data_IF_431695640607
#
_entry.id   IF_431695640607
#
_cell.length_a   1.000
_cell.length_b   1.000
_cell.length_c   1.000
_cell.angle_alpha   90.00
_cell.angle_beta   90.00
_cell.angle_gamma   90.00
#
_symmetry.space_group_name_H-M   'P 1'
#
loop_
_entity.id
_entity.type
_entity.pdbx_description
1 polymer ?
#
# COMPACT_ATOMS: atom_id res chain seq x y z
N UNK A 1 19.37 15.84 -21.47
CA UNK A 1 17.97 15.61 -22.13
C UNK A 1 17.45 14.34 -21.45
N UNK A 2 18.02 13.13 -22.40
CA UNK A 2 16.93 12.23 -22.38
C UNK A 2 16.95 11.38 -21.00
N UNK A 3 18.37 11.78 -19.98
CA UNK A 3 18.05 11.19 -18.40
C UNK A 3 16.50 11.89 -17.94
N UNK A 4 16.77 13.51 -18.29
CA UNK A 4 16.01 13.87 -17.34
C UNK A 4 14.53 13.53 -17.44
N UNK A 5 14.30 13.19 -19.22
CA UNK A 5 13.20 12.88 -19.54
C UNK A 5 12.84 11.61 -19.21
N UNK A 6 13.39 10.28 -19.41
CA UNK A 6 13.31 9.53 -18.70
C UNK A 6 12.99 9.23 -17.49
N UNK A 7 13.74 9.97 -16.61
CA UNK A 7 13.29 10.42 -14.93
C UNK A 7 12.16 10.85 -14.77
N UNK A 8 11.56 11.70 -15.04
CA UNK A 8 10.47 12.30 -14.92
C UNK A 8 9.32 11.33 -15.66
N UNK A 9 9.30 10.54 -16.93
CA UNK A 9 8.25 9.56 -17.06
C UNK A 9 8.09 8.83 -16.01
N UNK A 10 9.19 8.15 -15.37
CA UNK A 10 9.36 6.99 -14.73
C UNK A 10 8.24 7.84 -13.02
N UNK A 11 8.71 8.76 -12.90
CA UNK A 11 8.45 9.26 -11.95
C UNK A 11 6.35 9.70 -12.17
N UNK A 12 6.12 10.08 -13.47
CA UNK A 12 4.76 10.24 -13.76
C UNK A 12 4.40 8.53 -13.76
N UNK A 13 4.23 7.86 -14.26
CA UNK A 13 4.18 6.68 -14.21
C UNK A 13 3.74 5.53 -12.92
N UNK A 14 5.26 5.95 -12.18
CA UNK A 14 5.18 5.45 -10.41
C UNK A 14 3.91 6.42 -9.93
N UNK A 15 3.55 7.26 -9.80
CA UNK A 15 2.52 8.35 -9.15
C UNK A 15 0.92 7.63 -9.71
N UNK A 16 1.12 7.53 -10.93
CA UNK A 16 -0.15 7.57 -11.75
C UNK A 16 -0.45 5.91 -11.34
N UNK A 17 0.25 5.06 -11.60
CA UNK A 17 -0.27 3.16 -11.03
C UNK A 17 -0.50 3.57 -9.76
N UNK A 18 0.49 4.23 -8.85
CA UNK A 18 -0.21 3.92 -7.49
C UNK A 18 -1.29 4.92 -6.85
N UNK A 19 -1.86 5.79 -7.70
CA UNK A 19 -2.72 6.51 -7.63
C UNK A 19 -4.00 5.53 -7.74
N UNK A 20 -4.19 4.73 -9.00
CA UNK A 20 -4.90 3.46 -9.62
C UNK A 20 -4.99 2.64 -8.23
N UNK A 21 -4.03 2.33 -7.74
CA UNK A 21 -3.62 1.04 -6.60
C UNK A 21 -5.00 1.56 -5.43
N UNK A 22 -3.76 2.99 -4.79
CA UNK A 22 -4.44 3.75 -3.87
C UNK A 22 -6.23 3.98 -3.94
N UNK A 23 -6.58 4.23 -4.97
CA UNK A 23 -8.44 3.79 -5.05
C UNK A 23 -8.80 2.56 -4.64
N UNK A 24 -8.14 1.70 -5.19
CA UNK A 24 -9.07 0.69 -4.93
C UNK A 24 -9.12 0.03 -3.13
N UNK A 25 -7.55 0.35 -2.80
CA UNK A 25 -7.00 0.23 -1.33
C UNK A 25 -7.75 0.62 -0.44
N UNK A 26 -8.37 2.41 -0.83
CA UNK A 26 -8.99 3.18 -0.19
C UNK A 26 -10.62 3.35 0.12
N UNK A 27 -11.07 2.29 -1.07
CA UNK A 27 -12.50 2.07 -1.51
C UNK A 27 -12.85 0.60 0.05
N UNK A 28 -11.78 -0.46 0.06
CA UNK A 28 -11.88 -1.41 0.16
C UNK A 28 -11.49 -0.83 2.25
N UNK A 29 -10.26 0.38 2.47
CA UNK A 29 -10.36 0.53 3.63
C UNK A 29 -11.17 1.32 4.10
N UNK A 30 -12.13 2.06 3.28
CA UNK A 30 -13.24 3.08 3.96
C UNK A 30 -14.10 1.75 4.11
N UNK A 31 -14.79 1.19 3.49
CA UNK A 31 -15.79 0.37 3.67
C UNK A 31 -15.47 -0.14 5.20
N UNK A 32 -14.38 -1.42 5.22
CA UNK A 32 -13.63 -1.68 6.48
C UNK A 32 -13.93 -0.66 7.73
N UNK A 33 -13.42 0.50 7.49
CA UNK A 33 -13.10 1.65 8.97
C UNK A 33 -14.80 2.04 8.79
N UNK A 34 -15.62 2.12 7.64
CA UNK A 34 -16.84 2.47 8.24
C UNK A 34 -17.58 1.43 8.86
N UNK A 35 -17.70 -0.03 8.55
CA UNK A 35 -18.06 -0.65 9.44
C UNK A 35 -17.32 -1.36 10.71
N UNK A 36 -16.37 -1.31 11.21
CA UNK A 36 -15.90 -1.59 12.29
C UNK A 36 -15.76 -0.01 13.37
N UNK A 37 -15.70 0.95 12.92
CA UNK A 37 -15.63 2.19 13.83
C UNK A 37 -17.59 2.91 13.93
N UNK A 38 -17.90 2.44 13.14
CA UNK A 38 -19.73 2.43 12.88
C UNK A 38 -19.96 4.41 12.84
N UNK A 39 -18.79 4.92 12.12
CA UNK A 39 -18.66 6.54 12.33
C UNK A 39 -18.27 7.03 10.60
N UNK A 40 -19.04 8.13 10.26
CA UNK A 40 -18.50 8.53 9.09
C UNK A 40 -17.19 8.95 9.00
N UNK A 41 -16.52 8.51 7.71
CA UNK A 41 -14.72 8.34 7.92
C UNK A 41 -14.67 9.36 6.23
N UNK A 42 -14.15 10.10 6.53
CA UNK A 42 -13.22 11.33 5.66
C UNK A 42 -12.59 10.49 4.25
N UNK A 43 -13.60 10.04 3.32
CA UNK A 43 -12.69 9.30 2.08
C UNK A 43 -10.77 9.94 1.94
N UNK A 44 -11.01 11.11 1.47
CA UNK A 44 -10.36 11.64 0.82
C UNK A 44 -8.80 12.03 1.82
N UNK A 45 -9.46 11.46 2.89
CA UNK A 45 -7.99 11.08 4.13
C UNK A 45 -7.67 10.01 4.05
N UNK A 46 -8.42 9.39 3.79
CA UNK A 46 -7.89 7.61 3.72
C UNK A 46 -7.30 7.15 2.08
N UNK A 47 -7.78 8.02 1.08
CA UNK A 47 -7.29 8.20 0.07
C UNK A 47 -5.58 8.14 0.02
N UNK A 48 -5.52 9.69 0.24
CA UNK A 48 -3.78 10.39 0.85
C UNK A 48 -3.57 8.70 1.35
N UNK A 49 -3.75 9.15 2.70
CA UNK A 49 -2.90 7.50 3.35
C UNK A 49 -2.96 6.44 2.61
N UNK A 50 -3.88 5.62 1.55
CA UNK A 50 -3.50 4.80 0.81
C UNK A 50 -2.19 4.80 -0.14
N UNK A 51 -2.23 6.28 -1.23
CA UNK A 51 -1.51 6.59 -1.71
C UNK A 51 -0.10 6.60 -1.64
N UNK A 52 0.34 6.70 -0.01
CA UNK A 52 1.57 7.17 0.58
C UNK A 52 1.63 6.55 0.72
N UNK A 53 1.31 4.93 0.77
CA UNK A 53 1.21 3.68 1.48
C UNK A 53 1.82 2.81 0.18
N UNK A 54 0.41 3.05 -0.97
CA UNK A 54 0.77 2.39 -2.05
C UNK A 54 2.48 2.58 -2.47
N UNK A 55 2.87 4.42 -2.74
CA UNK A 55 4.04 4.86 -3.38
C UNK A 55 5.08 4.40 -2.37
N UNK A 56 5.08 3.97 -1.12
CA UNK A 56 5.95 3.28 -0.46
C UNK A 56 6.05 1.82 -0.63
N UNK A 57 4.76 1.44 -0.47
CA UNK A 57 5.20 -0.59 -0.85
C UNK A 57 5.61 -0.59 -2.52
N UNK A 58 5.76 0.31 -3.25
CA UNK A 58 6.49 0.02 -4.56
C UNK A 58 7.41 0.30 -4.32
N UNK A 59 8.46 1.11 -3.68
CA UNK A 59 9.38 0.93 -3.45
C UNK A 59 10.13 0.37 -2.53
N UNK A 60 9.55 -0.09 -1.53
CA UNK A 60 10.19 -1.22 -0.61
C UNK A 60 9.99 -2.71 -1.75
N UNK A 61 8.72 -2.80 -2.83
CA UNK A 61 9.03 -4.50 -3.20
C UNK A 61 10.41 -4.01 -4.80
N UNK A 62 10.11 -2.51 -5.09
CA UNK A 62 11.46 -2.68 -6.25
C UNK A 62 13.03 -2.55 -5.55
N UNK A 63 12.58 -1.46 -4.34
CA UNK A 63 14.06 -2.21 -3.78
C UNK A 63 14.55 -3.29 -3.28
N UNK A 64 13.64 -4.62 -3.03
CA UNK A 64 14.11 -5.76 -2.24
C UNK A 64 14.44 -6.20 -3.44
N UNK A 65 13.07 -6.43 -4.64
CA UNK A 65 14.13 -6.66 -6.14
C UNK A 65 15.05 -6.78 -6.53
N UNK A 66 15.19 -5.25 -6.74
CA UNK A 66 16.55 -4.42 -6.91
C UNK A 66 17.91 -5.24 -6.10
N UNK A 67 17.45 -5.68 -4.98
CA UNK A 67 18.98 -5.72 -4.21
C UNK A 67 19.27 -7.21 -4.32
N UNK A 68 18.20 -8.22 -4.45
CA UNK A 68 18.17 -9.73 -4.90
C UNK A 68 18.78 -9.68 -6.22
N UNK A 69 18.79 -8.73 -7.42
CA UNK A 69 19.25 -8.55 -8.61
C UNK A 69 17.61 -9.82 -9.47
N UNK A 70 16.93 -9.64 -9.15
CA UNK A 70 15.83 -10.03 -9.65
C UNK A 70 14.86 -9.30 -10.19
N UNK A 71 15.40 -8.33 -11.20
CA UNK A 71 14.33 -7.57 -12.03
C UNK A 71 13.51 -8.02 -12.63
N UNK A 72 14.14 -9.23 -13.49
CA UNK A 72 13.41 -9.61 -14.44
C UNK A 72 12.73 -11.04 -14.23
N UNK A 73 11.85 -11.81 -14.74
CA UNK A 73 11.62 -13.27 -14.80
C UNK A 73 12.54 -14.08 -14.71
N UNK A 74 12.36 -14.77 -13.75
CA UNK A 74 11.09 -15.85 -13.10
C UNK A 74 10.89 -14.54 -11.78
N UNK A 75 10.32 -14.33 -11.48
CA UNK A 75 9.30 -13.95 -10.40
C UNK A 75 8.93 -14.80 -9.18
N UNK A 76 8.49 -16.28 -9.12
CA UNK A 76 8.48 -16.68 -8.30
C UNK A 76 9.63 -16.90 -6.86
N UNK A 77 10.82 -17.40 -7.99
CA UNK A 77 11.25 -17.36 -6.68
C UNK A 77 11.90 -15.96 -5.63
N UNK A 78 11.70 -14.49 -6.20
CA UNK A 78 10.92 -13.58 -5.72
C UNK A 78 10.26 -14.07 -4.10
N UNK A 79 9.31 -14.78 -4.33
CA UNK A 79 8.54 -14.96 -3.58
C UNK A 79 8.89 -15.87 -2.44
N UNK A 80 10.06 -16.99 -2.44
CA UNK A 80 10.21 -17.65 -1.72
C UNK A 80 11.48 -16.67 -0.63
N UNK A 81 11.74 -15.45 -1.00
CA UNK A 81 13.12 -14.89 -0.16
C UNK A 81 12.69 -14.61 0.98
N UNK A 82 13.69 -14.57 1.66
CA UNK A 82 13.10 -13.85 3.48
C UNK A 82 13.14 -12.31 3.24
N UNK A 83 13.67 -11.85 2.24
CA UNK A 83 13.86 -10.46 2.39
C UNK A 83 12.14 -10.00 1.94
N UNK A 84 11.81 -11.04 1.35
CA UNK A 84 10.72 -9.86 0.81
C UNK A 84 9.52 -10.15 1.58
N UNK A 85 9.83 -11.02 2.40
CA UNK A 85 8.92 -11.80 3.89
C UNK A 85 8.60 -10.37 4.78
N UNK A 86 10.05 -9.90 5.08
CA UNK A 86 10.35 -8.89 5.84
C UNK A 86 9.95 -7.47 5.53
N UNK A 87 10.00 -7.12 4.18
CA UNK A 87 9.51 -6.15 3.52
C UNK A 87 8.20 -6.20 3.69
N UNK A 88 7.39 -7.19 3.47
CA UNK A 88 5.89 -7.48 3.03
C UNK A 88 5.20 -7.24 4.78
N UNK A 89 6.28 -7.59 5.76
CA UNK A 89 5.80 -7.43 7.04
C UNK A 89 5.83 -5.74 7.56
N UNK A 90 6.66 -4.96 7.01
CA UNK A 90 7.76 -3.75 7.33
C UNK A 90 6.19 -2.63 6.21
N UNK A 91 5.82 -3.27 5.22
CA UNK A 91 4.87 -2.65 4.60
C UNK A 91 3.31 -2.49 5.28
N UNK A 92 2.86 -3.96 6.11
CA UNK A 92 1.86 -3.96 6.72
C UNK A 92 2.08 -3.12 7.34
N UNK A 93 2.76 -2.53 8.44
CA UNK A 93 2.91 -1.43 9.71
C UNK A 93 3.13 -0.73 9.40
N UNK A 94 3.65 0.07 7.92
CA UNK A 94 3.54 1.12 7.13
C UNK A 94 2.07 1.76 6.94
N UNK A 95 1.41 0.64 6.59
CA UNK A 95 -0.10 0.87 6.02
C UNK A 95 -0.65 0.65 6.85
N UNK A 96 -0.57 0.54 8.57
CA UNK A 96 -1.05 0.68 9.70
C UNK A 96 -0.72 2.46 10.29
N UNK A 97 0.47 2.30 10.65
CA UNK A 97 1.21 3.79 10.94
C UNK A 97 0.46 5.07 10.31
N UNK A 98 -0.09 4.88 8.77
CA UNK A 98 -0.56 5.51 7.98
C UNK A 98 -1.92 6.04 8.23
N UNK A 99 -2.66 5.00 8.14
CA UNK A 99 -4.47 5.11 8.02
C UNK A 99 -4.31 5.43 9.58
N UNK A 100 -3.89 5.29 10.78
CA UNK A 100 -4.01 5.67 12.16
C UNK A 100 -3.44 7.11 11.99
N UNK A 101 -2.82 7.33 11.40
CA UNK A 101 -1.92 8.93 11.90
C UNK A 101 -3.17 9.74 10.74
N UNK A 102 -3.07 9.65 9.48
CA UNK A 102 -3.68 10.45 8.46
C UNK A 102 -5.21 10.59 8.12
N UNK A 103 -6.14 9.48 9.08
CA UNK A 103 -7.22 8.95 9.30
C UNK A 103 -7.96 10.02 9.97
N UNK A 104 -8.55 11.00 10.24
CA UNK A 104 -9.03 11.16 11.70
C UNK A 104 -10.68 11.08 11.43
N UNK A 105 -11.25 10.43 13.06
CA UNK A 105 -13.06 10.16 12.69
C UNK A 105 -13.43 11.95 12.43
N UNK A 106 -14.94 11.51 12.35
CA UNK A 106 -15.29 12.64 11.85
C UNK A 106 -15.56 13.94 13.44
N UNK A 107 -15.20 13.30 14.70
CA UNK A 107 -14.95 13.94 15.87
C UNK A 107 -13.98 14.22 16.44
N UNK A 108 -12.93 14.74 14.87
CA UNK A 108 -11.44 15.23 15.52
C UNK A 108 -10.83 14.64 15.85
N UNK A 109 -11.31 12.77 16.74
CA UNK A 109 -10.65 11.76 17.53
C UNK A 109 -9.75 11.19 16.38
N UNK A 110 -8.60 10.62 16.76
CA UNK A 110 -7.37 9.04 16.38
C UNK A 110 -8.08 7.87 15.90
N UNK A 111 -8.41 7.23 14.83
CA UNK A 111 -8.87 6.23 14.67
C UNK A 111 -8.24 5.19 15.64
N UNK A 112 -9.21 3.84 16.52
CA UNK A 112 -8.78 2.90 16.77
C UNK A 112 -7.15 2.62 16.06
N UNK A 113 -5.78 1.91 16.78
CA UNK A 113 -5.06 1.67 16.63
C UNK A 113 -5.63 -0.14 15.70
N UNK A 114 -6.64 -0.84 16.21
CA UNK A 114 -6.94 -1.89 15.70
C UNK A 114 -7.46 -1.81 14.84
N UNK A 115 -8.61 -0.88 14.45
CA UNK A 115 -8.78 -0.67 13.48
C UNK A 115 -8.32 -0.34 12.12
N UNK A 116 -7.53 0.44 12.30
CA UNK A 116 -6.52 0.91 11.39
C UNK A 116 -5.68 -0.22 10.68
N UNK A 117 -5.50 -1.78 11.64
CA UNK A 117 -4.23 -2.69 11.74
C UNK A 117 -5.47 -3.61 10.57
N UNK A 118 -6.45 -3.50 11.33
CA UNK A 118 -8.10 -4.44 10.59
C UNK A 118 -7.95 -4.00 9.15
N UNK A 119 -7.86 -2.73 8.96
CA UNK A 119 -8.54 -2.34 7.29
C UNK A 119 -6.52 -2.56 6.54
N UNK A 120 -5.27 -2.08 7.51
CA UNK A 120 -4.20 -2.86 6.47
C UNK A 120 -4.34 -4.35 5.83
N UNK A 121 -4.39 -4.98 6.91
CA UNK A 121 -4.81 -6.82 6.77
C UNK A 121 -5.51 -7.19 6.05
N UNK A 122 -6.99 -6.66 5.78
CA UNK A 122 -7.91 -6.75 4.73
C UNK A 122 -7.22 -6.56 3.21
N UNK A 123 -6.68 -5.34 3.25
CA UNK A 123 -6.26 -4.80 2.11
C UNK A 123 -5.34 -5.65 1.25
N UNK A 124 -3.94 -6.37 2.66
CA UNK A 124 -3.15 -7.09 2.31
C UNK A 124 -3.57 -8.14 1.77
N UNK A 125 -4.14 -8.91 2.69
CA UNK A 125 -4.31 -10.19 2.40
C UNK A 125 -5.34 -10.31 0.89
N UNK A 126 -6.20 -9.23 0.26
CA UNK A 126 -7.03 -9.17 -1.07
C UNK A 126 -5.78 -9.00 -1.96
N UNK A 127 -4.60 -8.10 -1.35
CA UNK A 127 -3.64 -7.80 -2.34
C UNK A 127 -2.82 -9.22 -3.04
N UNK A 128 -2.37 -9.61 -1.75
CA UNK A 128 -1.54 -10.93 -1.94
C UNK A 128 -2.35 -12.32 -2.25
N UNK A 129 -3.50 -12.34 -2.35
CA UNK A 129 -4.67 -12.97 -2.61
C UNK A 129 -4.52 -13.00 -4.44
N UNK A 130 -5.24 -11.76 -4.74
CA UNK A 130 -4.99 -11.51 -6.28
C UNK A 130 -3.45 -12.09 -7.46
N UNK A 131 -2.34 -11.41 -6.21
CA UNK A 131 -1.09 -11.86 -6.95
C UNK A 131 -0.62 -12.97 -6.83
N UNK A 132 -1.11 -14.04 -6.03
CA UNK A 132 -0.69 -15.24 -5.74
C UNK A 132 -1.84 -15.90 -7.07
N UNK A 133 -2.73 -15.69 -7.14
CA UNK A 133 -3.74 -16.14 -8.11
C UNK A 133 -3.26 -15.89 -9.30
N UNK A 134 -2.66 -15.22 -9.84
CA UNK A 134 -1.78 -14.57 -11.33
C UNK A 134 -1.04 -14.69 -11.24
N UNK A 135 -0.28 -15.48 -10.72
CA UNK A 135 0.87 -16.28 -10.51
C UNK A 135 1.07 -18.14 -10.67
#
# INVERSE_FOLDING_TARGET
MTTVLTVISTLLWWVLYSSMAALVFALLGWSVLRWTERCAVVFNRIYLACLLWAMASLLLVVGVAAYEGRLHPPYPALLSSGLLRVALVLDMLLGAILLWRLVPRVDARRIRPGSACMAAAVIMALGFGVATSLA
#
